data_IF_287556088555
#
_entry.id   IF_287556088555
#
_cell.length_a   1.000
_cell.length_b   1.000
_cell.length_c   1.000
_cell.angle_alpha   90.00
_cell.angle_beta   90.00
_cell.angle_gamma   90.00
#
_symmetry.space_group_name_H-M   'P 1'
#
loop_
_entity.id
_entity.type
_entity.pdbx_description
1 polymer ?
#
# COMPACT_ATOMS: atom_id res chain seq x y z
N UNK A 1 12.36 14.03 -22.20
CA UNK A 1 12.44 12.94 -21.43
C UNK A 1 12.13 13.76 -19.88
N UNK A 2 10.89 13.23 -19.60
CA UNK A 2 10.62 13.50 -18.18
C UNK A 2 11.59 12.56 -16.98
N UNK A 3 11.95 13.38 -16.19
CA UNK A 3 13.20 12.91 -14.89
C UNK A 3 12.26 11.52 -14.07
N UNK A 4 13.00 10.66 -13.99
CA UNK A 4 12.06 9.70 -13.28
C UNK A 4 11.35 10.44 -12.41
N UNK A 5 10.12 9.87 -11.60
CA UNK A 5 10.14 10.29 -9.93
C UNK A 5 10.30 9.73 -8.97
N UNK A 6 11.48 10.08 -8.93
CA UNK A 6 12.79 9.83 -7.75
C UNK A 6 11.91 10.75 -6.67
N UNK A 7 11.18 10.09 -6.03
CA UNK A 7 11.37 10.71 -3.96
C UNK A 7 12.54 11.07 -3.67
N UNK A 8 12.79 12.65 -3.72
CA UNK A 8 13.83 12.95 -3.25
C UNK A 8 14.02 13.26 -1.64
N UNK A 9 14.70 11.65 -1.11
CA UNK A 9 14.39 11.47 0.13
C UNK A 9 15.69 12.80 0.76
N UNK A 10 14.64 13.85 1.54
CA UNK A 10 15.73 14.90 2.06
C UNK A 10 15.61 15.15 3.56
N UNK A 11 16.68 14.55 4.31
CA UNK A 11 16.31 15.10 6.11
C UNK A 11 15.68 15.80 6.68
N UNK A 12 14.95 15.72 7.56
CA UNK A 12 13.52 15.88 8.28
C UNK A 12 13.13 17.53 7.78
N UNK A 13 11.77 17.56 7.61
CA UNK A 13 10.96 18.42 7.82
C UNK A 13 11.35 19.26 5.98
N UNK A 14 12.59 19.08 5.40
CA UNK A 14 12.32 19.44 3.97
C UNK A 14 11.76 18.82 2.92
N UNK A 15 10.47 17.83 3.75
CA UNK A 15 9.66 17.31 2.20
C UNK A 15 8.86 17.94 1.47
N UNK A 16 9.00 17.83 0.29
CA UNK A 16 8.02 18.36 -0.78
C UNK A 16 6.50 17.56 -0.79
N UNK A 17 5.68 18.43 -0.56
CA UNK A 17 4.26 17.65 -0.84
C UNK A 17 3.05 17.62 0.37
N UNK A 18 2.53 16.10 0.24
CA UNK A 18 1.73 15.76 1.68
C UNK A 18 2.63 15.47 2.84
N UNK A 19 3.73 15.23 2.47
CA UNK A 19 4.15 14.67 3.70
C UNK A 19 4.78 16.25 4.67
N UNK A 20 4.84 17.31 3.60
CA UNK A 20 5.34 18.24 4.42
C UNK A 20 4.40 18.59 6.16
N UNK A 21 5.90 18.31 7.13
CA UNK A 21 5.06 18.64 8.26
C UNK A 21 4.88 17.11 9.02
N UNK A 22 4.93 15.78 8.34
CA UNK A 22 4.83 14.75 9.01
C UNK A 22 6.25 14.93 9.78
N UNK A 23 6.16 14.43 10.60
CA UNK A 23 6.98 13.96 12.06
C UNK A 23 7.80 12.24 11.48
N UNK A 24 8.50 12.36 11.28
CA UNK A 24 9.18 11.17 10.95
C UNK A 24 9.09 9.75 12.03
N UNK A 25 8.30 9.27 11.73
CA UNK A 25 7.60 8.15 12.61
C UNK A 25 8.83 6.86 12.48
N UNK A 26 9.40 6.65 13.78
CA UNK A 26 10.50 5.95 14.34
C UNK A 26 9.73 4.33 14.55
N UNK A 27 9.80 3.72 13.29
CA UNK A 27 9.69 2.30 13.35
C UNK A 27 10.28 1.11 12.61
N UNK A 28 11.24 0.55 13.27
CA UNK A 28 12.37 -0.39 12.89
C UNK A 28 11.88 -1.74 12.07
N UNK A 29 11.48 -1.56 10.87
CA UNK A 29 10.82 -2.55 9.33
C UNK A 29 12.20 -3.51 9.86
N UNK A 30 13.21 -3.68 9.83
CA UNK A 30 14.25 -5.08 10.00
C UNK A 30 14.68 -5.20 11.01
N UNK A 31 13.83 -5.17 12.48
CA UNK A 31 13.92 -5.72 13.68
C UNK A 31 12.69 -5.95 14.17
N UNK A 32 11.75 -5.55 13.90
CA UNK A 32 10.32 -5.42 14.06
C UNK A 32 9.52 -6.23 12.83
N UNK A 33 9.99 -7.67 13.21
CA UNK A 33 8.78 -8.91 12.14
C UNK A 33 7.58 -8.40 12.41
N UNK A 34 6.63 -8.02 11.70
CA UNK A 34 4.80 -8.30 11.67
C UNK A 34 4.47 -9.25 11.40
N UNK A 35 4.16 -10.23 11.92
CA UNK A 35 2.68 -11.62 11.78
C UNK A 35 2.05 -10.91 11.02
N UNK A 36 1.42 -11.44 10.13
CA UNK A 36 0.29 -11.58 9.66
C UNK A 36 -0.99 -11.20 10.09
N UNK A 37 -1.06 -11.29 11.48
CA UNK A 37 -2.18 -11.49 12.44
C UNK A 37 -2.09 -10.34 12.94
N UNK A 38 -1.21 -9.56 13.79
CA UNK A 38 -0.89 -8.63 14.05
C UNK A 38 -1.08 -7.30 12.72
N UNK A 39 -0.65 -7.91 11.43
CA UNK A 39 -1.30 -6.79 10.54
C UNK A 39 -2.33 -6.52 10.36
N UNK A 40 -3.52 -7.71 10.63
CA UNK A 40 -4.80 -7.89 11.02
C UNK A 40 -5.87 -7.08 11.89
N UNK A 41 -4.98 -7.29 12.91
CA UNK A 41 -5.37 -6.58 14.18
C UNK A 41 -5.31 -5.20 14.14
N UNK A 42 -4.28 -4.79 13.78
CA UNK A 42 -3.79 -3.50 13.08
C UNK A 42 -4.39 -2.46 12.06
N UNK A 43 -4.88 -3.55 11.17
CA UNK A 43 -5.66 -2.79 10.00
C UNK A 43 -7.27 -2.78 10.66
N UNK A 44 -7.63 -3.36 11.25
CA UNK A 44 -8.71 -3.11 12.05
C UNK A 44 -9.07 -1.80 13.01
N UNK A 45 -7.83 -1.81 13.93
CA UNK A 45 -7.88 -0.14 14.27
C UNK A 45 -7.71 0.89 13.52
N UNK A 46 -7.03 0.75 12.15
CA UNK A 46 -6.97 1.67 11.42
C UNK A 46 -8.34 2.08 10.61
N UNK A 47 -9.44 0.65 10.53
CA UNK A 47 -10.49 1.33 10.00
C UNK A 47 -11.53 1.53 11.32
N UNK A 48 -11.46 1.29 12.36
CA UNK A 48 -12.70 1.80 13.12
C UNK A 48 -11.70 3.39 13.41
N UNK A 49 -10.65 3.73 12.96
CA UNK A 49 -10.23 5.48 13.50
C UNK A 49 -10.73 6.07 12.30
N UNK A 50 -10.59 5.72 10.84
CA UNK A 50 -10.87 6.03 9.85
C UNK A 50 -12.73 6.17 9.98
N UNK A 51 -13.09 5.12 10.54
CA UNK A 51 -14.51 5.65 10.66
C UNK A 51 -15.09 6.81 11.77
N UNK A 52 -14.31 6.54 13.16
CA UNK A 52 -14.60 8.08 13.85
C UNK A 52 -14.24 9.28 13.46
N UNK A 53 -12.82 9.19 12.65
CA UNK A 53 -12.40 10.58 12.86
C UNK A 53 -12.85 11.69 11.73
N UNK A 54 -13.03 12.57 11.81
CA UNK A 54 -14.01 13.75 10.76
C UNK A 54 -12.86 14.24 9.72
N UNK A 55 -11.60 13.87 10.25
CA UNK A 55 -10.36 14.29 9.28
C UNK A 55 -9.99 13.59 8.33
N UNK A 56 -10.23 13.86 6.84
CA UNK A 56 -9.97 13.59 6.04
C UNK A 56 -8.61 13.00 5.79
N UNK A 57 -7.84 12.03 5.20
CA UNK A 57 -6.66 12.03 4.55
C UNK A 57 -6.24 13.01 3.44
N UNK A 58 -5.33 13.91 3.65
CA UNK A 58 -4.93 14.86 2.91
C UNK A 58 -4.69 14.14 1.36
N UNK A 59 -5.44 14.48 0.89
CA UNK A 59 -5.56 14.28 -0.77
C UNK A 59 -4.36 14.03 -1.85
N UNK A 60 -3.63 13.09 -1.99
CA UNK A 60 -2.21 12.56 -2.41
C UNK A 60 -2.49 12.71 -4.23
N UNK A 61 -3.46 12.71 -4.28
CA UNK A 61 -3.81 13.04 -5.66
C UNK A 61 -3.65 14.13 -6.40
N UNK A 62 -3.21 15.28 -5.67
CA UNK A 62 -3.15 16.38 -5.81
C UNK A 62 -1.55 16.71 -6.74
N UNK A 63 -0.04 15.43 -6.37
CA UNK A 63 0.53 15.55 -6.66
C UNK A 63 1.03 15.09 -7.78
N UNK A 64 0.00 14.18 -8.40
CA UNK A 64 -0.09 13.71 -10.10
C UNK A 64 0.09 14.80 -10.64
N UNK A 65 0.13 14.57 -12.33
CA UNK A 65 0.76 15.48 -12.76
C UNK A 65 -1.29 14.91 -13.71
N UNK A 66 -1.62 16.44 -14.20
CA UNK A 66 -3.11 16.12 -14.86
C UNK A 66 -2.78 14.73 -15.23
N UNK A 67 -4.44 14.28 -15.42
CA UNK A 67 -4.25 12.99 -16.07
C UNK A 67 -4.59 13.60 -17.62
N UNK A 68 -3.59 13.16 -18.59
CA UNK A 68 -3.38 13.29 -20.11
C UNK A 68 -4.32 13.27 -20.61
N UNK A 69 -4.75 14.30 -21.59
CA UNK A 69 -6.40 14.52 -22.20
C UNK A 69 -6.39 13.49 -23.37
N UNK A 70 -7.65 12.76 -22.91
CA UNK A 70 -8.08 11.35 -23.84
C UNK A 70 -7.73 11.71 -25.45
N UNK A 71 -7.19 10.91 -26.20
CA UNK A 71 -7.02 11.01 -27.78
C UNK A 71 -8.62 11.21 -28.43
N UNK A 72 -9.69 11.05 -27.25
CA UNK A 72 -11.08 10.82 -28.03
C UNK A 72 -11.65 12.12 -28.09
N UNK A 73 -11.18 13.34 -27.63
CA UNK A 73 -11.83 14.53 -26.77
C UNK A 73 -12.43 14.99 -29.00
N UNK A 74 -13.65 14.87 -29.01
CA UNK A 74 -14.18 15.81 -30.26
C UNK A 74 -14.88 14.32 -31.52
N UNK A 75 -14.18 13.45 -30.92
CA UNK A 75 -15.36 12.34 -31.55
C UNK A 75 -16.78 11.98 -31.21
N UNK A 76 -17.76 12.31 -32.21
CA UNK A 76 -18.80 12.78 -32.15
C UNK A 76 -19.81 11.16 -31.58
N UNK A 77 -19.05 10.36 -32.16
CA UNK A 77 -19.57 8.70 -31.89
C UNK A 77 -19.01 8.54 -30.78
N UNK A 78 -17.98 8.55 -29.92
CA UNK A 78 -17.99 8.40 -28.30
C UNK A 78 -18.52 9.41 -27.29
N UNK A 79 -18.65 10.74 -27.81
CA UNK A 79 -19.60 11.17 -26.92
C UNK A 79 -21.03 10.98 -26.80
N UNK A 80 -21.92 10.41 -28.39
CA UNK A 80 -22.76 9.78 -28.10
C UNK A 80 -23.25 8.61 -27.14
N UNK A 81 -22.11 7.81 -27.48
CA UNK A 81 -22.03 6.87 -26.76
C UNK A 81 -21.39 6.64 -25.28
N UNK A 82 -20.78 7.71 -24.47
CA UNK A 82 -20.93 8.03 -23.45
C UNK A 82 -22.27 8.71 -22.92
N UNK A 83 -22.76 9.38 -23.58
CA UNK A 83 -24.48 9.78 -22.96
C UNK A 83 -25.20 8.94 -22.98
N UNK A 84 -24.96 7.90 -23.53
CA UNK A 84 -26.12 7.19 -23.50
C UNK A 84 -25.74 6.26 -22.46
N UNK A 85 -24.45 5.64 -21.83
CA UNK A 85 -24.03 5.19 -20.71
C UNK A 85 -24.49 5.92 -19.82
N UNK A 86 -24.23 6.75 -19.84
CA UNK A 86 -24.31 7.91 -18.59
C UNK A 86 -25.96 7.76 -18.32
N UNK A 87 -27.01 7.73 -19.31
CA UNK A 87 -27.83 7.54 -19.29
C UNK A 87 -28.61 6.28 -19.20
N UNK A 88 -27.60 5.36 -18.79
CA UNK A 88 -27.87 3.64 -18.50
C UNK A 88 -28.87 3.07 -19.12
N UNK A 89 -28.79 3.71 -20.57
CA UNK A 89 -29.72 2.56 -21.96
C UNK A 89 -29.14 1.88 -22.17
N UNK A 90 -29.70 0.46 -22.16
CA UNK A 90 -28.84 -0.60 -23.15
C UNK A 90 -28.63 -0.73 -23.96
N UNK A 91 -27.12 -0.73 -24.71
CA UNK A 91 -27.15 -1.08 -26.12
C UNK A 91 -27.66 -1.52 -27.11
N UNK A 92 -28.50 -0.93 -28.16
CA UNK A 92 -29.14 -1.42 -29.17
C UNK A 92 -28.66 -2.66 -29.88
N UNK A 93 -29.56 -3.86 -29.71
CA UNK A 93 -28.99 -5.36 -30.15
C UNK A 93 -29.11 -5.39 -31.71
N UNK A 94 -27.98 -5.72 -32.08
CA UNK A 94 -27.87 -6.05 -34.03
C UNK A 94 -28.82 -6.58 -34.16
N UNK A 95 -29.43 -5.70 -35.36
CA UNK A 95 -30.64 -6.32 -36.37
C UNK A 95 -29.86 -7.34 -37.12
N UNK A 96 -29.79 -8.83 -37.07
CA UNK A 96 -30.24 -10.04 -37.47
C UNK A 96 -31.53 -10.49 -38.30
N UNK A 97 -32.76 -9.95 -38.57
CA UNK A 97 -33.87 -10.10 -39.30
C UNK A 97 -33.25 -9.97 -40.67
N UNK A 98 -32.62 -9.15 -41.13
CA UNK A 98 -31.58 -8.78 -42.63
C UNK A 98 -31.08 -10.47 -42.74
N UNK A 99 -30.42 -11.24 -42.52
CA UNK A 99 -29.73 -12.21 -42.46
C UNK A 99 -30.76 -13.62 -42.74
N UNK A 100 -31.65 -13.17 -42.52
CA UNK A 100 -32.76 -14.56 -41.94
C UNK A 100 -34.03 -14.71 -43.73
N UNK A 101 -34.12 -15.84 -43.80
CA UNK A 101 -35.29 -15.73 -45.30
C UNK A 101 -36.40 -15.94 -44.64
N UNK A 102 -37.06 -15.21 -43.57
CA UNK A 102 -38.17 -14.90 -43.20
C UNK A 102 -39.64 -14.39 -43.95
N UNK A 103 -40.36 -16.01 -44.29
CA UNK A 103 -41.52 -14.60 -44.88
C UNK A 103 -42.41 -13.44 -44.28
N UNK A 104 -42.85 -12.58 -45.15
CA UNK A 104 -43.52 -11.99 -44.60
C UNK A 104 -44.67 -12.11 -43.06
N UNK A 105 -44.89 -11.24 -42.61
CA UNK A 105 -45.83 -11.87 -40.99
C UNK A 105 -47.00 -11.99 -41.31
N UNK A 106 -47.38 -13.15 -41.07
CA UNK A 106 -49.10 -13.68 -40.82
C UNK A 106 -50.27 -12.57 -41.78
N UNK A 107 -49.82 -11.68 -41.03
CA UNK A 107 -50.68 -10.32 -40.97
C UNK A 107 -50.46 -9.13 -42.13
N UNK A 108 -49.26 -9.70 -42.52
CA UNK A 108 -48.87 -9.12 -44.13
C UNK A 108 -49.01 -9.66 -45.08
N UNK A 109 -49.19 -10.67 -45.29
CA UNK A 109 -48.89 -11.75 -46.35
C UNK A 109 -50.33 -11.42 -47.24
N UNK A 110 -51.12 -10.67 -47.36
CA UNK A 110 -52.04 -9.85 -48.22
C UNK A 110 -51.52 -8.57 -48.65
N UNK A 111 -49.95 -8.30 -48.54
CA UNK A 111 -49.33 -6.74 -48.72
C UNK A 111 -48.15 -7.44 -49.85
N UNK A 112 -48.89 -6.73 -50.86
CA UNK A 112 -47.96 -7.18 -51.95
C UNK A 112 -46.28 -6.36 -51.93
N UNK A 113 -46.36 -4.69 -50.74
CA UNK A 113 -45.11 -4.53 -50.85
C UNK A 113 -44.21 -5.86 -49.80
N UNK A 114 -45.18 -6.42 -48.99
CA UNK A 114 -44.29 -6.73 -47.84
C UNK A 114 -43.34 -8.38 -48.59
N UNK A 115 -44.61 -8.89 -49.47
CA UNK A 115 -43.77 -9.80 -50.37
C UNK A 115 -42.16 -9.26 -51.12
N UNK A 116 -42.65 -8.25 -52.02
CA UNK A 116 -41.49 -7.66 -53.08
C UNK A 116 -40.36 -7.51 -52.24
N UNK A 117 -40.54 -6.63 -50.79
CA UNK A 117 -39.56 -6.76 -49.62
C UNK A 117 -38.58 -7.94 -49.31
N UNK A 118 -39.31 -9.17 -48.58
CA UNK A 118 -38.75 -10.27 -48.74
C UNK A 118 -38.25 -11.24 -49.59
N UNK A 119 -38.49 -10.83 -51.19
CA UNK A 119 -38.20 -11.13 -52.38
C UNK A 119 -36.58 -10.56 -53.03
N UNK A 120 -36.58 -9.13 -52.34
CA UNK A 120 -35.29 -8.21 -52.19
C UNK A 120 -34.38 -8.90 -51.52
N UNK A 121 -34.60 -9.32 -50.39
CA UNK A 121 -33.78 -9.92 -49.42
C UNK A 121 -33.39 -11.73 -49.99
N UNK A 122 -34.16 -11.89 -50.28
CA UNK A 122 -34.00 -13.48 -50.72
C UNK A 122 -33.02 -13.38 -51.84
N UNK A 123 -33.09 -12.44 -52.90
CA UNK A 123 -32.18 -12.09 -53.96
C UNK A 123 -30.71 -11.65 -53.42
N UNK A 124 -30.80 -10.75 -52.45
CA UNK A 124 -29.33 -10.33 -51.82
C UNK A 124 -28.59 -11.53 -50.84
N UNK A 125 -29.82 -12.03 -50.42
CA UNK A 125 -29.02 -13.21 -49.74
C UNK A 125 -28.30 -14.54 -50.90
N UNK A 126 -29.07 -14.56 -51.71
CA UNK A 126 -28.30 -15.72 -53.25
C UNK A 126 -27.34 -15.07 -53.30
N UNK A 127 -27.11 -13.21 -53.82
CA UNK A 127 -25.50 -12.77 -53.74
C UNK A 127 -24.59 -12.93 -52.86
N UNK A 128 -24.86 -12.62 -51.22
CA UNK A 128 -24.15 -13.34 -50.48
C UNK A 128 -23.63 -14.72 -50.24
N UNK A 129 -24.43 -15.63 -50.61
CA UNK A 129 -24.35 -16.80 -50.18
C UNK A 129 -23.44 -17.17 -51.65
N UNK A 130 -22.92 -16.68 -53.12
CA UNK A 130 -22.07 -16.52 -54.14
C UNK A 130 -21.20 -15.92 -53.61
N UNK A 131 -21.14 -15.05 -53.22
CA UNK A 131 -19.86 -13.91 -52.47
C UNK A 131 -19.16 -15.19 -51.42
N UNK A 132 -20.10 -15.37 -50.68
CA UNK A 132 -19.17 -16.71 -49.44
C UNK A 132 -18.87 -17.82 -50.05
N UNK A 133 -19.22 -18.43 -51.30
CA UNK A 133 -18.45 -19.34 -51.85
C UNK A 133 -17.67 -18.93 -52.72
N UNK A 134 -17.19 -17.80 -53.29
CA UNK A 134 -16.38 -17.33 -54.01
C UNK A 134 -15.09 -17.09 -52.65
N UNK A 135 -15.09 -16.39 -51.63
CA UNK A 135 -14.51 -16.31 -50.89
C UNK A 135 -13.99 -17.64 -49.84
N UNK A 136 -14.78 -18.55 -49.92
CA UNK A 136 -13.94 -19.67 -49.40
C UNK A 136 -13.40 -20.40 -50.46
N UNK A 137 -13.57 -20.87 -51.57
CA UNK A 137 -12.58 -20.94 -52.78
C UNK A 137 -11.31 -20.32 -52.64
N UNK A 138 -10.93 -18.77 -52.41
CA UNK A 138 -9.91 -18.21 -52.40
C UNK A 138 -9.10 -18.82 -50.84
N UNK A 139 -10.33 -18.49 -49.41
CA UNK A 139 -9.63 -19.30 -48.67
C UNK A 139 -8.90 -20.92 -48.80
N UNK A 140 -9.94 -21.45 -49.56
CA UNK A 140 -9.39 -23.00 -49.71
C UNK A 140 -7.84 -22.98 -50.20
N UNK A 141 -7.74 -22.09 -51.14
CA UNK A 141 -6.35 -22.31 -52.47
C UNK A 141 -5.12 -21.16 -51.55
N UNK A 142 -5.83 -20.01 -51.04
CA UNK A 142 -4.28 -19.26 -50.50
C UNK A 142 -4.17 -19.51 -48.75
N UNK A 143 -5.49 -19.80 -47.86
CA UNK A 143 -5.26 -19.81 -46.37
C UNK A 143 -4.64 -20.88 -45.97
N UNK A 144 -3.97 -22.25 -46.51
CA UNK A 144 -2.96 -22.66 -45.74
C UNK A 144 -1.64 -22.14 -45.76
N UNK A 145 -1.35 -21.28 -46.82
CA UNK A 145 -0.15 -20.69 -47.28
C UNK A 145 -0.10 -19.55 -46.50
N UNK A 146 -0.77 -18.49 -46.20
CA UNK A 146 -1.08 -17.37 -45.82
C UNK A 146 -1.28 -17.90 -44.31
N UNK A 147 -1.80 -18.71 -43.63
CA UNK A 147 -1.61 -18.87 -42.24
C UNK A 147 -0.41 -19.57 -42.16
N UNK A 148 0.59 -20.30 -42.64
CA UNK A 148 1.76 -20.87 -42.41
C UNK A 148 2.92 -19.74 -42.25
N UNK A 149 2.98 -18.29 -43.52
CA UNK A 149 3.51 -17.02 -43.35
C UNK A 149 3.01 -16.25 -42.16
N UNK A 150 1.85 -16.30 -41.57
CA UNK A 150 1.11 -15.47 -40.35
C UNK A 150 2.01 -15.96 -39.28
N UNK A 151 2.25 -16.93 -39.02
CA UNK A 151 2.23 -17.95 -37.88
C UNK A 151 4.24 -18.14 -38.19
N UNK A 152 4.83 -17.96 -38.94
CA UNK A 152 6.44 -17.80 -39.33
C UNK A 152 6.20 -16.08 -38.41
N UNK A 153 5.79 -15.51 -38.53
CA UNK A 153 5.94 -13.98 -38.31
C UNK A 153 5.32 -13.61 -37.20
N UNK A 154 4.57 -14.37 -36.57
CA UNK A 154 4.41 -14.46 -34.85
C UNK A 154 5.59 -15.36 -34.29
N UNK A 155 6.26 -16.12 -34.84
CA UNK A 155 6.79 -16.99 -34.24
C UNK A 155 8.65 -15.84 -33.90
N UNK A 156 8.65 -15.03 -35.15
CA UNK A 156 9.44 -14.29 -35.24
C UNK A 156 9.47 -12.81 -34.07
N UNK A 157 8.29 -12.70 -34.11
CA UNK A 157 7.78 -11.37 -33.47
C UNK A 157 7.99 -11.88 -31.70
N UNK A 158 7.70 -13.10 -31.52
CA UNK A 158 8.01 -13.85 -30.26
C UNK A 158 8.98 -13.95 -29.78
N UNK A 159 9.75 -14.37 -30.31
CA UNK A 159 11.88 -14.43 -30.66
C UNK A 159 11.78 -13.13 -29.98
N UNK A 160 11.63 -11.93 -30.71
CA UNK A 160 11.95 -10.87 -30.51
C UNK A 160 11.91 -10.28 -29.05
N UNK A 161 10.44 -10.33 -28.36
CA UNK A 161 10.00 -9.99 -27.60
C UNK A 161 11.01 -10.70 -26.61
N UNK A 162 11.07 -12.20 -26.02
CA UNK A 162 11.77 -12.82 -25.56
C UNK A 162 13.50 -12.32 -25.61
N UNK A 163 13.99 -11.80 -26.60
CA UNK A 163 15.18 -11.70 -26.90
C UNK A 163 15.52 -9.80 -26.38
N UNK A 164 14.14 -9.07 -26.36
CA UNK A 164 14.30 -8.01 -25.59
C UNK A 164 14.01 -7.81 -24.05
N UNK A 165 13.66 -9.34 -23.47
CA UNK A 165 12.71 -9.48 -22.55
C UNK A 165 14.09 -10.06 -21.67
N UNK A 166 14.87 -10.63 -22.35
CA UNK A 166 16.21 -11.36 -21.97
C UNK A 166 17.47 -9.96 -21.55
N UNK A 167 17.58 -9.29 -23.01
CA UNK A 167 18.36 -8.07 -22.61
C UNK A 167 18.20 -7.14 -21.71
N UNK A 168 16.91 -7.20 -21.31
CA UNK A 168 16.38 -6.06 -19.90
C UNK A 168 16.95 -6.81 -18.95
N UNK A 169 16.53 -8.27 -18.86
CA UNK A 169 16.96 -9.28 -17.68
C UNK A 169 18.47 -8.99 -17.11
N UNK A 170 19.22 -9.06 -18.57
CA UNK A 170 20.81 -8.92 -18.37
C UNK A 170 21.63 -7.71 -18.02
N UNK A 171 20.40 -6.53 -18.38
CA UNK A 171 21.26 -5.14 -17.81
C UNK A 171 20.13 -4.70 -16.56
N UNK A 172 19.48 -5.76 -15.99
CA UNK A 172 19.31 -5.96 -14.61
C UNK A 172 20.20 -6.42 -13.36
N UNK A 173 20.86 -7.41 -14.15
CA UNK A 173 21.45 -8.67 -13.72
C UNK A 173 22.81 -7.89 -13.18
N UNK A 174 23.73 -7.43 -14.57
CA UNK A 174 25.21 -6.39 -14.77
C UNK A 174 24.74 -5.67 -13.62
N UNK A 175 23.58 -4.38 -13.39
CA UNK A 175 23.70 -3.39 -12.56
C UNK A 175 23.84 -4.20 -11.46
N UNK A 176 22.97 -4.73 -10.81
CA UNK A 176 22.92 -5.87 -9.85
C UNK A 176 24.56 -6.92 -9.40
N UNK A 177 25.03 -6.92 -9.96
CA UNK A 177 26.27 -7.76 -10.28
C UNK A 177 27.48 -6.09 -9.80
N UNK A 178 27.25 -5.34 -10.44
CA UNK A 178 27.93 -3.97 -10.64
C UNK A 178 27.78 -3.58 -9.03
N UNK A 179 26.83 -3.24 -8.81
CA UNK A 179 26.09 -2.78 -7.06
C UNK A 179 26.75 -3.46 -6.17
N UNK A 180 26.73 -4.92 -6.44
CA UNK A 180 27.62 -6.55 -5.48
C UNK A 180 28.91 -5.83 -5.76
N UNK A 181 29.78 -5.46 -6.58
CA UNK A 181 30.97 -5.53 -6.85
C UNK A 181 31.46 -4.21 -6.21
N UNK A 182 30.73 -3.20 -6.94
CA UNK A 182 31.20 -1.72 -5.85
C UNK A 182 30.51 -1.89 -4.16
N UNK A 183 29.49 -2.25 -4.18
CA UNK A 183 29.67 -2.87 -2.30
C UNK A 183 30.60 -3.81 -1.53
N UNK A 184 30.93 -4.29 -2.60
CA UNK A 184 32.35 -5.04 -2.00
C UNK A 184 33.78 -4.53 -2.15
N UNK A 185 33.97 -3.25 -2.99
CA UNK A 185 34.91 -2.14 -3.13
C UNK A 185 34.86 -1.00 -2.39
N UNK A 186 33.69 -0.57 -1.72
CA UNK A 186 33.19 0.50 -0.78
C UNK A 186 33.33 -0.27 0.40
N UNK A 187 32.92 -1.32 0.48
CA UNK A 187 33.28 -1.94 2.06
C UNK A 187 35.06 -1.57 1.96
N UNK A 188 35.67 -2.54 1.43
CA UNK A 188 37.13 -2.08 1.58
C UNK A 188 37.45 -0.74 1.34
N UNK A 189 36.53 0.48 0.63
CA UNK A 189 37.62 1.87 0.61
C UNK A 189 37.13 2.72 1.48
N UNK A 190 35.75 2.00 2.35
CA UNK A 190 35.41 2.92 3.09
C UNK A 190 36.79 2.88 4.59
N UNK A 191 37.53 2.43 4.59
CA UNK A 191 38.96 3.15 5.31
C UNK A 191 39.60 4.08 4.39
N UNK A 192 38.93 4.82 3.83
CA UNK A 192 39.53 5.95 3.01
C UNK A 192 38.36 6.49 1.77
N UNK A 193 37.50 7.72 2.50
CA UNK A 193 36.99 8.68 1.84
C UNK A 193 35.87 8.17 1.10
N UNK A 194 34.97 9.26 1.34
CA UNK A 194 34.07 10.05 0.44
C UNK A 194 33.58 10.31 -1.48
N UNK A 195 32.51 9.99 -1.40
CA UNK A 195 31.83 10.31 -2.63
C UNK A 195 30.69 10.05 -2.84
N UNK A 196 30.00 11.07 -3.53
CA UNK A 196 28.62 11.27 -3.93
C UNK A 196 28.15 10.61 -5.81
N UNK A 197 26.88 10.17 -5.82
CA UNK A 197 26.17 9.92 -6.72
C UNK A 197 25.09 9.32 -7.02
N UNK A 198 23.90 9.89 -6.58
CA UNK A 198 22.47 9.76 -7.06
C UNK A 198 21.47 8.74 -7.48
N UNK A 199 22.27 7.49 -7.84
CA UNK A 199 21.59 6.25 -8.17
C UNK A 199 21.60 5.35 -7.26
N UNK A 200 22.97 4.59 -6.64
CA UNK A 200 23.44 3.89 -5.73
C UNK A 200 22.51 4.05 -4.38
N UNK A 201 22.07 5.46 -4.66
CA UNK A 201 21.55 5.95 -3.33
C UNK A 201 20.23 4.80 -2.57
N UNK A 202 19.51 4.29 -3.43
CA UNK A 202 17.96 3.75 -2.88
C UNK A 202 18.83 2.57 -1.87
N UNK A 203 19.93 1.45 -2.68
CA UNK A 203 20.03 0.45 -2.02
C UNK A 203 21.27 0.51 -1.36
N UNK A 204 21.97 1.74 -1.20
CA UNK A 204 23.09 1.80 -0.13
C UNK A 204 22.14 2.22 1.20
N UNK A 205 21.14 3.28 1.21
CA UNK A 205 20.34 3.87 1.61
C UNK A 205 19.38 2.78 2.97
N UNK A 206 19.05 1.54 2.28
CA UNK A 206 18.31 0.42 2.81
C UNK A 206 19.38 -0.19 3.56
N UNK A 207 20.56 -0.74 2.88
CA UNK A 207 21.46 -1.27 3.89
C UNK A 207 22.05 -0.18 4.69
N UNK A 208 22.23 1.09 5.33
CA UNK A 208 22.52 2.11 5.61
C UNK A 208 21.57 1.76 7.04
N UNK A 209 20.56 1.82 6.75
CA UNK A 209 19.24 1.82 7.24
C UNK A 209 19.05 0.32 7.55
N UNK A 210 19.41 -0.24 7.42
CA UNK A 210 19.47 -1.77 8.20
C UNK A 210 20.50 -1.91 9.01
N UNK A 211 21.68 -1.28 8.90
CA UNK A 211 23.01 -1.21 10.14
C UNK A 211 21.90 -0.17 10.92
N UNK A 212 21.85 0.91 10.76
CA UNK A 212 21.37 1.89 11.77
C UNK A 212 20.12 1.22 12.91
N UNK A 213 18.97 0.79 12.18
CA UNK A 213 18.19 0.03 12.60
C UNK A 213 18.54 -1.30 13.46
N UNK A 214 19.65 -2.70 13.11
CA UNK A 214 19.93 -3.22 13.95
C UNK A 214 21.06 -2.79 15.10
N UNK A 215 21.60 -1.73 15.06
CA UNK A 215 22.61 -1.04 15.90
C UNK A 215 21.35 -0.67 17.02
N UNK A 216 20.78 0.74 16.55
CA UNK A 216 19.52 0.87 17.32
C UNK A 216 18.79 -0.23 17.90
N UNK A 217 18.27 -1.38 17.83
CA UNK A 217 17.67 -2.64 18.19
C UNK A 217 18.15 -2.85 19.57
N UNK A 218 19.79 -3.04 18.82
CA UNK A 218 20.76 -3.78 20.28
C UNK A 218 20.76 -2.96 21.24
N UNK A 219 20.55 -1.70 20.88
CA UNK A 219 20.97 -0.27 22.27
C UNK A 219 20.07 -0.91 22.83
N UNK A 220 18.58 -0.73 22.19
CA UNK A 220 16.87 -1.16 22.85
C UNK A 220 17.35 -1.64 23.99
N UNK A 221 17.40 -3.36 23.08
CA UNK A 221 17.48 -4.53 24.21
C UNK A 221 18.88 -4.43 25.19
N UNK A 222 19.68 -3.65 25.14
CA UNK A 222 20.56 -3.89 26.45
C UNK A 222 19.90 -2.55 27.52
N UNK A 223 18.95 -1.79 26.72
CA UNK A 223 18.22 -0.79 28.10
C UNK A 223 17.54 -1.14 28.25
N UNK A 224 17.08 -2.17 27.73
CA UNK A 224 15.39 -2.94 28.60
C UNK A 224 15.92 -4.27 29.35
N UNK A 225 17.07 -4.24 28.85
CA UNK A 225 17.74 -5.51 29.47
C UNK A 225 18.27 -4.45 30.67
N UNK A 226 18.88 -3.54 31.21
CA UNK A 226 19.09 -2.80 32.27
C UNK A 226 17.82 -2.26 32.92
N UNK A 227 16.88 -1.79 32.25
CA UNK A 227 15.63 -1.69 32.74
C UNK A 227 14.56 -2.47 33.50
N UNK A 228 14.77 -4.05 33.11
CA UNK A 228 14.36 -4.94 33.94
C UNK A 228 15.43 -5.63 35.12
N UNK A 229 16.11 -4.95 34.60
CA UNK A 229 17.78 -5.62 35.99
C UNK A 229 17.14 -4.30 37.46
N UNK A 230 17.26 -3.26 36.66
CA UNK A 230 16.51 -1.68 37.81
C UNK A 230 15.38 -2.59 38.45
N UNK A 231 14.09 -2.42 37.75
CA UNK A 231 13.23 -3.18 38.43
C UNK A 231 13.15 -4.37 39.24
N UNK A 232 13.88 -5.40 39.12
CA UNK A 232 14.28 -6.30 39.88
C UNK A 232 14.88 -5.93 41.15
N UNK A 233 16.00 -5.15 40.89
CA UNK A 233 16.72 -4.69 41.94
C UNK A 233 16.14 -4.19 42.83
N UNK A 234 14.90 -3.15 42.37
CA UNK A 234 14.55 -2.66 43.10
C UNK A 234 13.26 -3.34 44.64
N UNK A 235 12.56 -4.53 43.25
CA UNK A 235 11.81 -5.70 44.06
C UNK A 235 12.30 -6.33 44.96
N UNK A 236 13.65 -6.65 45.31
CA UNK A 236 14.66 -7.45 45.89
C UNK A 236 14.63 -6.21 46.85
N UNK A 237 15.18 -5.08 47.10
CA UNK A 237 14.99 -4.57 47.52
C UNK A 237 13.80 -4.08 48.81
N UNK A 238 12.95 -3.86 48.05
CA UNK A 238 11.76 -3.76 48.74
C UNK A 238 11.37 -4.97 49.18
N UNK A 239 11.45 -6.27 49.05
CA UNK A 239 10.97 -7.11 49.81
C UNK A 239 12.37 -7.27 50.77
N UNK A 240 13.51 -7.21 50.85
CA UNK A 240 14.67 -7.16 52.22
C UNK A 240 13.90 -6.09 53.10
N UNK A 241 13.45 -4.66 52.22
CA UNK A 241 13.46 -3.59 53.37
C UNK A 241 12.02 -4.56 54.53
N UNK A 242 10.69 -4.72 53.39
CA UNK A 242 10.03 -5.51 54.50
C UNK A 242 10.26 -6.45 55.36
N UNK A 243 11.06 -7.36 55.27
CA UNK A 243 12.15 -8.53 55.92
C UNK A 243 12.16 -7.87 57.41
N UNK A 244 13.36 -6.72 57.06
CA UNK A 244 14.32 -6.13 58.02
C UNK A 244 12.66 -5.52 59.12
N UNK A 245 12.01 -4.56 58.51
CA UNK A 245 10.85 -4.09 59.35
C UNK A 245 10.09 -4.93 60.08
N UNK A 246 9.72 -6.20 59.29
CA UNK A 246 9.21 -7.43 60.20
C UNK A 246 10.15 -7.75 61.71
N UNK A 247 11.28 -7.74 60.99
CA UNK A 247 12.46 -8.71 62.06
C UNK A 247 12.17 -7.47 63.21
N UNK A 248 12.57 -5.80 63.09
CA UNK A 248 12.68 -4.97 63.69
C UNK A 248 11.53 -4.68 64.64
N UNK A 249 10.13 -5.43 64.01
CA UNK A 249 8.45 -5.78 64.10
C UNK A 249 8.54 -6.20 65.27
N UNK A 250 9.32 -7.51 65.39
CA UNK A 250 9.27 -8.58 66.52
C UNK A 250 10.16 -8.40 67.45
N UNK A 251 11.24 -7.97 66.82
CA UNK A 251 12.12 -7.19 68.45
C UNK A 251 11.86 -6.53 69.24
N UNK A 252 11.04 -5.18 69.10
CA UNK A 252 10.24 -3.97 69.40
C UNK A 252 9.10 -5.00 70.41
N UNK A 253 8.39 -5.76 70.02
CA UNK A 253 7.46 -6.88 70.24
C UNK A 253 7.89 -7.62 71.67
N UNK A 254 9.14 -8.19 71.36
CA UNK A 254 9.79 -8.90 72.41
C UNK A 254 10.40 -8.42 73.60
N UNK A 255 10.72 -7.11 73.45
CA UNK A 255 11.56 -6.41 74.77
C UNK A 255 10.33 -6.01 75.78
N UNK A 256 10.27 -6.26 76.58
CA UNK A 256 9.57 -5.87 78.07
C UNK A 256 9.14 -4.35 77.65
N UNK A 257 8.21 -3.97 77.62
CA UNK A 257 7.58 -2.56 77.92
C UNK A 257 7.78 -2.19 79.21
N UNK A 258 9.17 -1.47 79.37
CA UNK A 258 8.90 -0.77 80.33
C UNK A 258 8.58 0.26 80.74
N UNK A 259 7.64 -0.13 81.67
CA UNK A 259 7.02 0.92 82.66
C UNK A 259 7.39 2.20 83.28
N UNK A 260 7.89 2.81 82.53
CA UNK A 260 8.22 4.59 83.01
C UNK A 260 7.77 5.40 82.04
N UNK A 261 6.23 5.68 82.17
CA UNK A 261 6.36 7.25 80.47
C UNK A 261 5.68 8.56 81.88
N UNK A 262 6.87 8.86 81.33
CA UNK A 262 5.67 10.15 80.84
C UNK A 262 6.26 11.33 80.24
N UNK A 263 5.51 12.20 78.91
CA UNK A 263 4.80 13.40 78.49
C UNK A 263 5.86 14.25 78.53
N UNK A 264 6.48 14.10 77.13
CA UNK A 264 6.76 15.46 75.65
C UNK A 264 6.94 14.67 74.56
N UNK A 265 5.91 15.08 73.79
CA UNK A 265 5.77 16.83 73.07
C UNK A 265 4.21 17.06 72.48
N UNK A 266 4.21 17.80 72.81
CA UNK A 266 3.26 18.58 72.19
C UNK A 266 3.85 19.46 71.43
N UNK A 267 3.72 20.00 70.30
CA UNK A 267 3.53 20.90 69.58
C UNK A 267 3.93 21.05 67.77
N UNK A 268 2.80 20.82 67.26
CA UNK A 268 2.37 22.16 65.92
C UNK A 268 3.05 21.17 64.53
N UNK A 269 1.93 20.51 63.86
CA UNK A 269 2.00 20.83 62.50
C UNK A 269 1.76 21.83 61.91
N UNK A 270 2.43 22.61 61.27
CA UNK A 270 2.32 23.48 59.84
C UNK A 270 3.16 24.21 59.20
N UNK A 271 4.28 23.59 57.89
CA UNK A 271 4.12 23.85 56.63
C UNK A 271 4.40 24.79 56.57
N UNK A 272 5.67 24.35 55.17
CA UNK A 272 6.00 25.05 53.92
C UNK A 272 6.52 24.23 52.98
N UNK A 273 5.89 24.08 51.95
CA UNK A 273 6.07 23.94 50.64
C UNK A 273 7.10 24.37 49.70
N UNK A 274 7.60 23.35 48.82
CA UNK A 274 7.23 23.53 47.48
C UNK A 274 7.84 22.04 46.78
N UNK A 275 6.92 21.54 45.65
CA UNK A 275 7.36 21.17 44.96
C UNK A 275 7.98 19.88 45.08
N UNK A 276 7.06 18.56 44.32
CA UNK A 276 6.35 18.15 43.07
C UNK A 276 5.88 17.21 42.82
N UNK A 277 4.33 17.25 42.84
CA UNK A 277 3.62 17.33 40.93
C UNK A 277 3.97 16.14 40.36
N UNK A 278 2.71 15.25 40.75
CA UNK A 278 2.17 14.45 39.36
C UNK A 278 2.50 12.30 38.80
N UNK A 279 1.64 11.92 39.32
CA UNK A 279 1.40 11.06 38.65
C UNK A 279 -0.47 11.33 38.25
N UNK A 280 -1.03 9.85 37.61
CA UNK A 280 -0.32 10.03 36.00
C UNK A 280 -2.52 10.11 35.62
N UNK A 281 -1.85 10.18 34.11
CA UNK A 281 -3.10 10.41 33.54
C UNK A 281 -3.00 9.16 32.20
N UNK A 282 -4.21 8.06 32.49
CA UNK A 282 -4.41 7.22 31.96
C UNK A 282 -5.78 7.86 31.17
N UNK A 283 -5.83 6.73 30.28
CA UNK A 283 -6.53 7.37 28.59
C UNK A 283 -7.79 6.46 29.11
N UNK A 284 -9.24 7.01 29.40
CA UNK A 284 -10.48 7.04 29.06
C UNK A 284 -11.25 7.31 28.46
N UNK A 285 -12.18 7.64 27.35
CA UNK A 285 -13.31 7.45 26.74
C UNK A 285 -14.12 8.65 26.64
N UNK A 286 -14.33 9.36 25.76
CA UNK A 286 -16.13 10.43 25.96
C UNK A 286 -16.64 9.48 24.84
N UNK A 287 -18.01 9.34 25.92
CA UNK A 287 -19.36 8.60 25.48
C UNK A 287 -20.08 10.26 25.37
N UNK A 288 -20.98 10.43 24.73
CA UNK A 288 -22.21 11.11 24.13
C UNK A 288 -22.89 12.20 25.19
N UNK A 289 -23.58 12.84 24.53
CA UNK A 289 -25.28 13.35 25.12
C UNK A 289 -25.04 14.34 25.40
N UNK A 290 -25.46 15.63 24.64
CA UNK A 290 -27.01 16.06 24.51
C UNK A 290 -27.20 17.63 25.40
N UNK A 291 -27.69 18.52 24.48
CA UNK A 291 -28.33 19.37 24.71
C UNK A 291 -27.78 21.03 25.38
N UNK A 292 -28.19 22.15 24.82
CA UNK A 292 -29.19 22.90 24.16
C UNK A 292 -28.76 23.52 22.92
#
# INVERSE_FOLDING_TARGET
>A
MAAPLQLTDVAHGEQKGWRRSQHLVDSLPYVDGLTPQEKAAVDKLIEEEMRSSSKKPTDYLNELPPLPETRFKGDELLEKEMARVAAGEPMQAMDTARYNLDPPPPTKRNDHNAWRTALDNAHAQLEHQYNRLLNLELLLKFGPDSWRLHNEALSAFVTRLQEQLAAVKQQVDTLNRERQLQHSFVTNSISSTNCNAACPQVDTLNRERKLQQHAAGSELGKLEAEYLGLVHKNMDIEAACRGLEAEIAAMREALPRDGSGSAADGQQAAAEQQQQGGQPNGVGEPAEGMQD
#
